data_IF_212003125779
#
_entry.id   IF_212003125779
#
_cell.length_a   1.000
_cell.length_b   1.000
_cell.length_c   1.000
_cell.angle_alpha   90.00
_cell.angle_beta   90.00
_cell.angle_gamma   90.00
#
_symmetry.space_group_name_H-M   'P 1'
#
loop_
_entity.id
_entity.type
_entity.pdbx_description
1 polymer ?
#
# COMPACT_ATOMS: atom_id res chain seq x y z
N UNK A 1 15.74 -2.36 -2.24
CA UNK A 1 15.14 -1.24 -1.32
C UNK A 1 14.08 -0.22 -2.13
N UNK A 2 13.52 -0.20 -3.45
CA UNK A 2 12.75 1.12 -3.72
C UNK A 2 13.64 2.52 -3.87
N UNK A 3 15.40 2.33 -4.28
CA UNK A 3 15.42 3.48 -4.74
C UNK A 3 15.24 4.80 -5.68
N UNK A 4 14.77 3.88 -6.43
CA UNK A 4 14.46 4.86 -7.79
C UNK A 4 13.37 5.21 -7.65
N UNK A 5 12.16 4.77 -6.93
CA UNK A 5 10.80 5.22 -6.52
C UNK A 5 11.04 6.25 -5.23
N UNK A 6 11.85 6.58 -4.60
CA UNK A 6 12.44 7.37 -3.83
C UNK A 6 12.78 8.77 -4.41
N UNK A 7 14.08 8.52 -5.44
CA UNK A 7 14.73 9.70 -5.81
C UNK A 7 13.94 10.36 -7.09
N UNK A 8 12.76 9.30 -7.76
CA UNK A 8 11.79 10.04 -8.18
C UNK A 8 10.39 10.76 -7.38
N UNK A 9 10.34 10.44 -6.08
CA UNK A 9 9.70 10.95 -5.44
C UNK A 9 10.55 12.56 -4.74
N UNK A 10 11.49 12.17 -4.90
CA UNK A 10 12.45 13.63 -4.46
C UNK A 10 12.46 14.91 -5.77
N UNK A 11 12.55 14.22 -7.01
CA UNK A 11 12.99 15.21 -8.08
C UNK A 11 11.81 15.66 -7.68
N UNK A 12 10.40 15.38 -7.61
CA UNK A 12 9.12 15.73 -7.89
C UNK A 12 8.79 16.56 -7.17
N UNK A 13 9.26 16.24 -5.73
CA UNK A 13 8.93 17.45 -4.25
C UNK A 13 9.92 18.68 -4.61
N UNK A 14 10.74 18.47 -5.97
CA UNK A 14 11.50 20.28 -5.83
C UNK A 14 11.00 20.39 -6.88
N UNK A 15 10.74 19.97 -8.35
CA UNK A 15 10.53 20.26 -9.10
C UNK A 15 8.81 21.05 -9.55
N UNK A 16 8.06 19.89 -9.20
CA UNK A 16 6.85 20.03 -9.47
C UNK A 16 5.70 19.39 -8.23
N UNK A 17 5.74 20.23 -7.13
CA UNK A 17 4.62 19.93 -5.76
C UNK A 17 2.96 19.22 -6.49
N UNK A 18 2.69 19.80 -7.61
CA UNK A 18 1.70 19.50 -7.55
C UNK A 18 1.62 18.23 -8.74
N UNK A 19 2.15 17.61 -9.37
CA UNK A 19 2.41 16.62 -9.50
C UNK A 19 2.76 15.37 -8.86
N UNK A 20 3.70 15.51 -7.43
CA UNK A 20 4.16 14.70 -6.49
C UNK A 20 2.79 14.87 -5.71
N UNK A 21 2.02 15.86 -5.64
CA UNK A 21 0.81 15.19 -4.81
C UNK A 21 -0.18 14.43 -5.84
N UNK A 22 -0.31 14.84 -6.81
CA UNK A 22 -1.08 14.04 -8.07
C UNK A 22 -0.98 12.46 -8.09
N UNK A 23 0.41 12.23 -8.41
CA UNK A 23 1.05 10.92 -8.38
C UNK A 23 1.23 10.15 -7.09
N UNK A 24 1.90 10.26 -5.93
CA UNK A 24 2.22 10.18 -4.42
C UNK A 24 0.43 10.18 -4.02
N UNK A 25 -0.78 10.49 -4.06
CA UNK A 25 -1.88 11.39 -3.44
C UNK A 25 -1.62 9.67 -2.17
N UNK A 26 -1.62 8.53 -2.56
CA UNK A 26 -1.60 7.49 -1.59
C UNK A 26 -0.97 7.08 -0.58
N UNK A 27 0.68 7.62 -1.22
CA UNK A 27 2.15 7.37 -0.58
C UNK A 27 1.81 8.96 1.13
N UNK A 28 1.31 9.64 0.32
CA UNK A 28 1.17 10.91 1.07
C UNK A 28 -0.25 10.53 1.96
N UNK A 29 -1.35 9.93 1.92
CA UNK A 29 -2.48 9.63 2.55
C UNK A 29 -1.77 8.59 3.25
N UNK A 30 -0.99 7.77 3.27
CA UNK A 30 0.24 6.73 4.18
C UNK A 30 1.29 6.91 4.97
N UNK A 31 1.48 9.12 5.00
CA UNK A 31 2.68 8.78 5.29
C UNK A 31 3.72 8.28 5.16
N UNK A 32 3.71 7.99 3.31
CA UNK A 32 4.97 7.76 3.19
C UNK A 32 5.88 8.40 2.28
N UNK A 33 7.23 8.57 3.57
CA UNK A 33 7.97 9.44 2.44
C UNK A 33 9.59 8.98 2.10
N UNK A 34 10.17 9.65 0.79
CA UNK A 34 11.14 8.86 0.49
C UNK A 34 12.46 8.18 1.18
N UNK A 35 12.52 8.98 2.23
CA UNK A 35 13.48 8.13 3.68
C UNK A 35 13.16 6.88 4.35
N UNK A 36 11.59 7.01 4.37
CA UNK A 36 11.03 5.64 5.35
C UNK A 36 11.29 4.32 4.31
N UNK A 37 11.08 4.94 3.12
CA UNK A 37 11.07 3.94 1.81
C UNK A 37 11.93 2.57 2.10
N UNK A 38 12.96 2.43 2.12
CA UNK A 38 13.81 1.57 2.92
C UNK A 38 13.92 1.02 3.53
N UNK A 39 13.63 1.89 4.78
CA UNK A 39 13.19 1.32 6.24
C UNK A 39 12.45 0.10 6.26
N UNK A 40 11.31 0.57 5.46
CA UNK A 40 9.80 0.11 5.16
C UNK A 40 9.97 -1.11 4.93
N UNK A 41 10.86 -1.13 3.66
CA UNK A 41 10.86 -2.78 2.85
C UNK A 41 11.99 -3.11 3.67
N UNK A 42 13.07 -3.16 4.67
CA UNK A 42 14.01 -3.53 5.49
C UNK A 42 13.37 -4.45 6.33
N UNK A 43 12.80 -3.80 7.08
CA UNK A 43 11.34 -4.29 8.17
C UNK A 43 10.44 -5.30 7.26
N UNK A 44 9.60 -4.90 6.13
CA UNK A 44 8.56 -5.88 6.09
C UNK A 44 9.85 -7.61 5.76
N UNK A 45 11.29 -7.44 4.63
CA UNK A 45 11.79 -8.72 4.39
C UNK A 45 11.67 -9.45 5.81
N UNK A 46 12.56 -8.60 7.19
CA UNK A 46 13.16 -9.11 8.80
C UNK A 46 11.39 -9.70 8.91
N UNK A 47 9.82 -9.53 9.04
CA UNK A 47 9.07 -10.12 9.24
C UNK A 47 8.69 -11.09 8.83
N UNK A 48 8.95 -11.26 7.42
CA UNK A 48 8.69 -12.20 6.61
C UNK A 48 9.36 -13.73 6.87
N UNK A 49 10.56 -12.89 7.03
CA UNK A 49 11.71 -14.33 7.32
C UNK A 49 11.30 -14.56 9.00
N UNK A 50 10.83 -14.21 10.05
CA UNK A 50 10.89 -14.12 10.76
C UNK A 50 9.39 -15.31 11.56
N UNK A 51 7.93 -15.07 10.66
CA UNK A 51 7.15 -15.80 10.12
C UNK A 51 6.74 -15.99 8.65
N UNK A 52 6.79 -16.74 8.09
CA UNK A 52 6.33 -16.90 6.89
C UNK A 52 4.90 -17.87 6.52
N UNK A 53 5.06 -17.82 7.84
CA UNK A 53 3.32 -18.77 7.70
C UNK A 53 1.77 -17.77 7.83
N UNK A 54 1.29 -18.15 6.93
CA UNK A 54 -0.10 -16.98 6.47
C UNK A 54 -1.45 -17.42 7.51
N UNK A 55 -1.72 -16.31 8.08
CA UNK A 55 -3.21 -17.30 8.65
C UNK A 55 -4.27 -16.22 8.04
N UNK A 56 -5.18 -17.42 7.91
CA UNK A 56 -6.56 -17.86 7.37
C UNK A 56 -7.75 -16.17 8.05
N UNK A 57 -8.18 -15.38 7.45
CA UNK A 57 -9.15 -14.85 8.38
C UNK A 57 -10.06 -15.60 8.29
N UNK A 58 -10.78 -14.78 9.62
CA UNK A 58 -11.76 -16.18 10.16
C UNK A 58 -12.78 -16.12 9.07
N UNK A 59 -13.63 -17.15 9.03
CA UNK A 59 -15.12 -16.83 8.19
C UNK A 59 -16.05 -15.77 8.71
N UNK A 60 -16.45 -14.88 8.02
CA UNK A 60 -17.46 -14.03 8.43
C UNK A 60 -19.34 -14.81 8.26
N UNK A 61 -20.05 -15.07 8.96
CA UNK A 61 -21.19 -15.53 8.81
C UNK A 61 -22.16 -14.71 8.31
N UNK A 62 -21.91 -13.99 7.01
CA UNK A 62 -22.90 -12.97 6.40
C UNK A 62 -24.08 -13.82 5.88
N UNK A 63 -25.55 -13.16 6.26
CA UNK A 63 -26.77 -13.77 5.73
C UNK A 63 -26.90 -12.89 4.25
N UNK A 64 -26.42 -13.42 2.93
CA UNK A 64 -26.39 -13.58 2.14
C UNK A 64 -27.85 -13.01 1.11
N UNK A 65 -27.87 -11.39 1.20
CA UNK A 65 -28.94 -10.71 0.49
C UNK A 65 -29.18 -11.31 -1.11
N UNK A 66 -30.51 -11.71 -2.08
CA UNK A 66 -30.02 -12.20 -2.96
C UNK A 66 -30.60 -10.23 -3.43
N UNK A 67 -29.57 -10.12 -4.29
CA UNK A 67 -29.35 -8.60 -4.97
C UNK A 67 -30.24 -8.89 -7.01
N UNK A 68 -29.99 -10.09 -7.26
CA UNK A 68 -30.77 -9.98 -8.49
C UNK A 68 -32.21 -10.65 -8.35
N UNK A 69 -32.89 -10.00 -9.67
CA UNK A 69 -34.28 -10.46 -9.70
C UNK A 69 -34.91 -11.95 -9.12
N UNK A 70 -35.81 -12.88 -9.03
CA UNK A 70 -36.45 -13.74 -9.04
C UNK A 70 -36.84 -14.45 -10.48
N UNK A 71 -36.16 -15.77 -10.80
CA UNK A 71 -36.47 -16.06 -12.18
C UNK A 71 -38.38 -16.11 -12.22
N UNK A 72 -39.24 -15.79 -12.89
CA UNK A 72 -40.70 -16.04 -13.26
C UNK A 72 -40.38 -17.71 -13.29
#
# INVERSE_FOLDING_TARGET
MGQNVADYMRYLMEEDKDAYKKQFSQYLKNNMTPDVMEKMYKKAHAAIRENPVYEKKPKRDVKKKRWNRPKL
#
